data_IF_177515741844
#
_entry.id   IF_177515741844
#
_cell.length_a   1.000
_cell.length_b   1.000
_cell.length_c   1.000
_cell.angle_alpha   90.00
_cell.angle_beta   90.00
_cell.angle_gamma   90.00
#
_symmetry.space_group_name_H-M   'P 1'
#
loop_
_entity.id
_entity.type
_entity.pdbx_description
1 polymer ?
#
# COMPACT_ATOMS: atom_id res chain seq x y z
N UNK A 1 -7.69 -7.19 -0.67
CA UNK A 1 -7.10 -5.82 -0.11
C UNK A 1 -8.13 -5.21 0.64
N UNK A 2 -8.97 -4.65 -0.01
CA UNK A 2 -10.51 -4.01 0.14
C UNK A 2 -11.38 -4.33 0.95
N UNK A 3 -11.68 -5.64 1.08
CA UNK A 3 -12.94 -5.92 2.08
C UNK A 3 -11.94 -6.25 3.70
N UNK A 4 -10.77 -6.28 3.40
CA UNK A 4 -9.77 -5.99 4.64
C UNK A 4 -9.49 -4.86 5.42
N UNK A 5 -9.24 -3.93 4.87
CA UNK A 5 -9.56 -2.69 4.99
C UNK A 5 -10.59 -2.17 5.59
N UNK A 6 -11.86 -2.54 4.52
CA UNK A 6 -12.98 -2.18 5.04
C UNK A 6 -13.41 -2.67 6.62
N UNK A 7 -13.24 -3.88 7.17
CA UNK A 7 -12.91 -4.42 8.27
C UNK A 7 -12.31 -3.60 9.63
N UNK A 8 -11.07 -3.17 8.96
CA UNK A 8 -10.20 -2.48 9.61
C UNK A 8 -10.70 -1.27 10.14
N UNK A 9 -11.45 -0.13 9.78
CA UNK A 9 -11.82 0.79 9.50
C UNK A 9 -13.37 0.41 10.44
N UNK A 10 -13.97 -0.31 10.41
CA UNK A 10 -15.21 -0.34 10.88
C UNK A 10 -14.97 -1.09 12.02
N UNK A 11 -14.29 -2.06 12.57
CA UNK A 11 -13.61 -1.98 13.51
C UNK A 11 -13.05 -1.07 14.50
N UNK A 12 -12.20 -0.03 14.22
CA UNK A 12 -11.60 0.99 14.84
C UNK A 12 -12.76 2.40 14.72
N UNK A 13 -13.45 2.44 14.04
CA UNK A 13 -14.90 3.23 14.09
C UNK A 13 -15.89 2.39 15.43
N UNK A 14 -16.26 1.11 15.17
CA UNK A 14 -16.83 0.84 16.72
C UNK A 14 -16.29 1.18 18.18
N UNK A 15 -14.73 0.72 17.85
CA UNK A 15 -13.99 1.38 19.08
C UNK A 15 -13.88 2.58 19.47
N UNK A 16 -14.24 3.20 18.71
CA UNK A 16 -14.00 4.52 18.97
C UNK A 16 -12.24 5.16 18.70
N UNK A 17 -11.87 3.99 17.89
CA UNK A 17 -10.17 4.27 17.90
C UNK A 17 -9.54 4.80 16.40
N UNK A 18 -8.42 4.30 16.25
CA UNK A 18 -8.07 5.05 14.61
C UNK A 18 -6.51 4.02 14.65
N UNK A 19 -6.64 3.39 12.86
CA UNK A 19 -5.91 3.32 12.58
C UNK A 19 -4.78 4.01 11.78
N UNK A 20 -3.32 4.05 12.33
CA UNK A 20 -2.75 4.93 11.86
C UNK A 20 -1.44 4.29 11.16
N UNK A 21 -0.94 5.19 10.33
CA UNK A 21 0.11 4.67 9.66
C UNK A 21 1.05 5.88 8.56
N UNK A 22 2.09 5.85 7.89
CA UNK A 22 3.45 6.58 7.33
C UNK A 22 3.01 6.08 5.99
N UNK A 23 3.82 7.44 5.32
CA UNK A 23 4.15 6.72 3.70
C UNK A 23 5.41 5.58 4.17
N UNK A 24 5.69 4.54 2.71
CA UNK A 24 6.20 3.56 2.78
C UNK A 24 6.94 3.96 1.73
N UNK A 25 8.48 4.13 1.66
CA UNK A 25 9.11 4.05 0.43
C UNK A 25 9.50 2.58 -0.28
N UNK A 26 9.58 1.65 0.47
CA UNK A 26 10.42 0.68 -0.07
C UNK A 26 9.98 -0.98 0.70
N UNK A 27 10.30 -1.70 -0.11
CA UNK A 27 9.96 -3.56 0.30
C UNK A 27 10.43 -3.50 1.71
N UNK A 28 11.93 -2.94 2.57
CA UNK A 28 12.51 -3.26 3.92
C UNK A 28 11.87 -2.49 4.70
N UNK A 29 11.34 -1.25 4.52
CA UNK A 29 10.51 -0.31 5.57
C UNK A 29 8.96 -1.59 5.26
N UNK A 30 8.31 -1.61 4.54
CA UNK A 30 6.77 -2.07 4.36
C UNK A 30 6.88 -3.38 5.43
N UNK A 31 7.87 -4.00 5.09
CA UNK A 31 8.37 -5.35 6.34
C UNK A 31 8.09 -5.16 7.48
N UNK A 32 9.10 -4.09 7.64
CA UNK A 32 9.55 -3.93 8.90
C UNK A 32 7.90 -3.20 9.34
N UNK A 33 6.92 -2.13 8.87
CA UNK A 33 6.24 -1.26 9.02
C UNK A 33 4.62 -2.52 9.83
N UNK A 34 4.81 -3.52 8.79
CA UNK A 34 3.62 -4.70 9.02
C UNK A 34 3.94 -5.64 10.64
N UNK A 35 5.06 -5.05 11.09
CA UNK A 35 5.11 -5.58 12.82
C UNK A 35 3.89 -5.10 13.37
N UNK A 36 3.68 -3.67 13.30
CA UNK A 36 3.36 -2.59 14.39
C UNK A 36 2.15 -1.96 13.68
N UNK A 37 1.98 -1.96 12.74
CA UNK A 37 1.41 -1.18 11.65
C UNK A 37 0.50 -2.06 11.22
N UNK A 38 -1.19 -1.40 10.86
CA UNK A 38 -2.19 -2.25 10.12
C UNK A 38 -2.61 -2.38 8.88
N UNK A 39 -1.75 -1.21 8.45
CA UNK A 39 -2.43 -0.09 6.71
C UNK A 39 -1.36 -0.21 6.63
N UNK A 40 -0.94 0.24 5.20
CA UNK A 40 -0.01 0.59 4.53
C UNK A 40 -0.43 2.24 3.66
N UNK A 41 0.32 3.16 3.75
CA UNK A 41 0.17 4.54 3.04
C UNK A 41 1.14 4.50 2.01
N UNK A 42 0.78 4.80 0.50
CA UNK A 42 1.66 5.40 -0.34
C UNK A 42 1.43 6.28 -0.96
N UNK A 43 2.24 7.47 -0.90
CA UNK A 43 2.37 8.86 -0.91
C UNK A 43 3.17 9.21 -2.53
N UNK A 44 1.78 10.00 -2.96
CA UNK A 44 2.73 11.02 -3.88
C UNK A 44 3.35 11.84 -4.01
N UNK A 45 3.49 12.87 -3.23
CA UNK A 45 4.93 13.33 -2.80
C UNK A 45 6.03 12.28 -2.41
N UNK A 46 6.06 11.35 -1.49
CA UNK A 46 7.38 10.28 -2.23
C UNK A 46 7.86 9.96 -3.28
N UNK A 47 6.70 9.37 -4.18
CA UNK A 47 6.54 8.85 -5.56
C UNK A 47 7.76 9.84 -6.33
N UNK A 48 7.00 11.26 -6.28
CA UNK A 48 7.44 12.17 -7.11
C UNK A 48 9.41 12.41 -6.70
N UNK A 49 9.45 12.49 -5.34
CA UNK A 49 11.06 12.71 -5.42
C UNK A 49 11.68 11.18 -5.44
N UNK A 50 11.47 9.63 -5.67
CA UNK A 50 11.65 8.78 -5.23
C UNK A 50 11.85 7.86 -6.37
N UNK A 51 10.51 7.75 -6.95
CA UNK A 51 9.95 6.85 -7.76
C UNK A 51 9.13 7.01 -8.76
N UNK A 52 9.55 8.27 -9.37
CA UNK A 52 8.93 8.30 -10.73
C UNK A 52 9.04 7.05 -11.73
N UNK A 53 8.34 6.89 -12.37
CA UNK A 53 8.77 5.89 -13.68
C UNK A 53 9.06 6.35 -14.95
N UNK A 54 9.64 7.59 -14.91
CA UNK A 54 10.82 7.97 -16.55
C UNK A 54 12.25 8.48 -15.24
N UNK A 55 12.25 8.13 -13.78
CA UNK A 55 13.51 8.61 -12.90
C UNK A 55 14.17 9.90 -13.24
N UNK A 56 13.23 10.97 -13.34
CA UNK A 56 12.90 12.07 -13.04
C UNK A 56 12.04 12.68 -12.29
N UNK A 57 13.46 13.09 -10.80
CA UNK A 57 12.58 13.61 -9.72
C UNK A 57 12.02 14.98 -9.75
N UNK A 58 11.07 15.07 -8.99
CA UNK A 58 10.20 16.54 -8.95
C UNK A 58 9.53 16.51 -7.70
N UNK A 59 9.29 18.18 -7.43
CA UNK A 59 8.33 18.82 -6.28
C UNK A 59 6.89 17.96 -5.83
N UNK A 60 5.82 17.76 -5.14
CA UNK A 60 4.88 17.27 -5.19
C UNK A 60 3.99 18.17 -6.09
N UNK A 61 4.10 17.75 -7.70
CA UNK A 61 3.07 19.06 -8.59
C UNK A 61 2.26 17.89 -9.12
N UNK A 62 2.14 16.40 -9.21
CA UNK A 62 1.58 15.33 -10.05
C UNK A 62 1.58 15.34 -11.60
N UNK A 63 3.01 16.08 -11.75
CA UNK A 63 3.92 16.07 -13.00
C UNK A 63 4.63 15.00 -13.68
N UNK A 64 4.68 13.83 -12.57
CA UNK A 64 5.15 12.37 -13.45
C UNK A 64 4.36 11.94 -14.14
N UNK A 65 4.34 10.79 -14.77
CA UNK A 65 3.19 10.06 -15.21
C UNK A 65 2.39 8.80 -14.59
N UNK A 66 0.94 8.90 -14.88
CA UNK A 66 0.20 8.73 -13.56
C UNK A 66 0.40 7.27 -13.49
N UNK A 67 0.74 6.35 -13.95
CA UNK A 67 1.33 4.98 -13.29
C UNK A 67 2.21 4.64 -12.41
N UNK A 68 3.24 5.71 -12.48
CA UNK A 68 3.87 6.12 -10.71
C UNK A 68 3.38 5.32 -9.64
N UNK A 69 2.47 5.93 -9.16
CA UNK A 69 1.81 5.99 -7.49
C UNK A 69 1.57 4.27 -7.84
N UNK A 70 0.52 4.09 -8.95
CA UNK A 70 0.29 2.10 -8.85
C UNK A 70 1.12 1.56 -9.20
N UNK A 71 2.45 1.87 -9.65
CA UNK A 71 3.17 1.01 -9.90
C UNK A 71 4.14 0.85 -8.42
N UNK A 72 4.27 2.06 -7.60
CA UNK A 72 4.98 1.85 -6.29
C UNK A 72 3.50 0.69 -5.11
N UNK A 73 2.41 1.11 -5.74
CA UNK A 73 1.37 0.01 -4.62
C UNK A 73 1.93 -1.17 -5.39
N UNK A 74 2.36 -1.72 -6.83
CA UNK A 74 2.74 -2.76 -7.29
C UNK A 74 4.01 -3.46 -6.26
N UNK A 75 4.60 -2.70 -6.06
CA UNK A 75 6.15 -2.97 -5.78
C UNK A 75 6.10 -3.58 -4.21
N UNK A 76 5.16 -2.54 -3.72
CA UNK A 76 5.28 -3.16 -2.25
C UNK A 76 4.23 -4.44 -1.78
N UNK A 77 2.81 -4.34 -2.60
CA UNK A 77 2.06 -5.73 -2.71
C UNK A 77 2.73 -7.19 -2.83
N UNK A 78 3.75 -6.96 -3.54
CA UNK A 78 4.53 -8.02 -4.03
C UNK A 78 5.48 -8.44 -3.29
N UNK A 79 5.72 -7.50 -2.56
CA UNK A 79 7.13 -7.68 -1.39
C UNK A 79 6.36 -8.25 -0.23
N UNK A 80 4.77 -7.58 0.15
CA UNK A 80 4.12 -8.41 0.69
C UNK A 80 3.88 -9.84 0.48
N UNK A 81 2.98 -9.99 -0.46
CA UNK A 81 2.99 -11.64 -0.71
C UNK A 81 4.18 -12.34 -0.73
N UNK A 82 5.73 -11.84 -1.55
CA UNK A 82 6.44 -12.79 -1.22
C UNK A 82 7.11 -12.54 0.51
N UNK A 83 6.83 -12.27 1.12
CA UNK A 83 7.20 -12.32 2.76
C UNK A 83 5.98 -13.28 3.05
N UNK A 84 5.29 -13.05 3.29
CA UNK A 84 3.70 -13.69 3.16
C UNK A 84 4.00 -15.25 3.12
N UNK A 85 4.26 -15.50 1.72
CA UNK A 85 4.67 -16.97 1.57
C UNK A 85 5.58 -17.44 2.18
N UNK A 86 7.04 -16.85 1.98
CA UNK A 86 7.99 -17.13 3.07
C UNK A 86 8.07 -17.34 4.83
N UNK A 87 6.92 -16.93 5.06
CA UNK A 87 6.92 -17.22 6.59
C UNK A 87 5.90 -18.23 6.84
N UNK A 88 5.07 -18.37 5.26
CA UNK A 88 4.42 -19.59 5.78
C UNK A 88 4.55 -20.58 5.54
N UNK A 89 5.69 -21.17 4.22
CA UNK A 89 6.49 -22.22 4.03
C UNK A 89 7.71 -22.54 5.50
N UNK A 90 8.11 -21.37 5.88
CA UNK A 90 8.85 -21.69 7.28
C UNK A 90 8.68 -22.39 8.37
N UNK A 91 7.23 -21.68 8.27
CA UNK A 91 6.20 -21.90 9.13
C UNK A 91 5.46 -23.96 9.37
N UNK A 92 5.28 -24.43 7.75
CA UNK A 92 4.65 -25.76 7.63
C UNK A 92 5.69 -26.79 8.20
N UNK A 93 7.52 -26.27 7.86
CA UNK A 93 8.19 -26.57 8.41
C UNK A 93 9.19 -26.93 9.90
N UNK A 94 7.75 -26.23 10.31
CA UNK A 94 8.16 -26.07 12.19
C UNK A 94 7.17 -27.29 13.06
N UNK A 95 7.51 -27.73 14.18
CA UNK A 95 6.70 -28.20 14.93
C UNK A 95 5.78 -27.28 15.51
N UNK A 96 4.88 -27.89 16.11
CA UNK A 96 3.38 -27.31 16.67
C UNK A 96 3.81 -26.26 17.85
N UNK A 97 4.90 -26.92 18.89
CA UNK A 97 5.71 -26.13 19.90
C UNK A 97 6.42 -24.62 19.37
N UNK A 98 7.52 -24.88 18.37
CA UNK A 98 8.11 -24.26 17.68
C UNK A 98 6.65 -23.04 16.83
N UNK A 99 5.79 -23.50 16.15
CA UNK A 99 4.96 -22.47 15.40
C UNK A 99 4.35 -21.68 16.36
N UNK A 100 4.01 -21.99 18.17
CA UNK A 100 3.70 -21.23 18.89
C UNK A 100 4.42 -20.26 19.16
N UNK A 101 5.82 -21.22 19.49
CA UNK A 101 6.99 -20.05 20.23
C UNK A 101 7.42 -18.66 18.68
N UNK A 102 7.27 -19.27 17.67
CA UNK A 102 7.71 -18.50 16.68
C UNK A 102 6.59 -17.65 16.23
N UNK A 103 6.70 -16.03 16.44
CA UNK A 103 5.68 -15.14 15.90
C UNK A 103 4.83 -14.25 15.10
N UNK A 104 3.87 -14.88 14.67
CA UNK A 104 3.36 -14.71 13.09
C UNK A 104 2.74 -13.20 13.07
N UNK A 105 3.69 -12.69 11.79
CA UNK A 105 3.02 -10.93 10.74
C UNK A 105 2.69 -11.02 10.27
N UNK A 106 2.01 -10.30 9.99
CA UNK A 106 0.09 -10.35 9.27
C UNK A 106 1.43 -9.43 8.15
N UNK A 107 2.10 -10.03 7.04
CA UNK A 107 2.51 -8.90 5.93
C UNK A 107 1.42 -8.47 4.79
N UNK A 108 0.26 -9.31 4.81
CA UNK A 108 -0.72 -8.67 4.05
C UNK A 108 -1.31 -7.62 4.51
N UNK A 109 -0.62 -6.30 4.47
CA UNK A 109 -1.35 -5.26 4.78
C UNK A 109 -1.63 -4.35 4.13
N UNK A 110 -3.21 -3.77 4.12
CA UNK A 110 -4.26 -2.88 3.33
C UNK A 110 -3.40 -1.61 2.80
N UNK A 111 -3.00 -1.09 1.35
CA UNK A 111 -2.73 -0.29 1.26
C UNK A 111 -3.43 0.65 0.50
N UNK A 112 -3.33 2.01 1.12
CA UNK A 112 -4.18 2.88 0.90
C UNK A 112 -3.21 4.01 0.06
N UNK A 113 -3.30 4.27 -1.03
CA UNK A 113 -2.40 5.14 -2.17
C UNK A 113 -2.97 6.60 -2.58
N UNK A 114 -1.89 7.37 -3.02
CA UNK A 114 -2.85 8.25 -3.43
C UNK A 114 -2.91 8.39 -5.42
N UNK A 115 -4.07 9.48 -4.97
CA UNK A 115 -4.31 9.32 -6.94
C UNK A 115 -4.20 10.75 -7.18
N UNK A 116 -3.50 11.49 -6.68
CA UNK A 116 -3.35 12.96 -6.98
C UNK A 116 -5.08 13.72 -7.10
N UNK A 117 -5.01 14.52 -8.28
CA UNK A 117 -6.39 14.87 -9.12
C UNK A 117 -6.93 13.90 -9.77
N UNK A 118 -6.83 12.88 -10.03
CA UNK A 118 -6.97 11.73 -11.27
C UNK A 118 -6.45 12.30 -12.37
N UNK A 119 -5.52 12.72 -12.29
CA UNK A 119 -4.29 13.10 -13.85
C UNK A 119 -5.25 13.75 -14.94
N UNK A 120 -5.85 14.42 -14.89
CA UNK A 120 -7.04 15.04 -16.40
C UNK A 120 -8.74 14.29 -16.23
N UNK A 121 -9.02 14.52 -17.06
CA UNK A 121 -10.45 14.27 -17.61
C UNK A 121 -11.12 12.97 -16.63
N UNK A 122 -12.62 12.72 -16.22
CA UNK A 122 -12.82 11.45 -15.75
C UNK A 122 -12.52 9.95 -16.34
N UNK A 123 -12.55 10.17 -17.77
CA UNK A 123 -12.05 9.36 -18.70
C UNK A 123 -10.01 8.52 -18.14
N UNK A 124 -9.34 9.17 -17.34
CA UNK A 124 -7.89 9.54 -17.51
C UNK A 124 -8.64 9.05 -16.23
N UNK A 125 -8.71 9.22 -14.87
CA UNK A 125 -8.93 9.16 -13.78
C UNK A 125 -9.58 7.82 -13.51
N UNK A 126 -10.55 6.80 -14.29
CA UNK A 126 -11.06 5.70 -14.55
C UNK A 126 -9.79 4.68 -14.78
N UNK A 127 -9.16 5.21 -15.77
CA UNK A 127 -8.18 4.41 -16.10
C UNK A 127 -6.89 4.20 -14.79
N UNK A 128 -6.63 5.28 -14.53
CA UNK A 128 -5.53 5.67 -12.85
C UNK A 128 -6.78 4.37 -11.71
N UNK A 129 -7.73 4.16 -11.79
CA UNK A 129 -8.45 3.51 -10.89
C UNK A 129 -7.99 2.34 -11.15
N UNK A 130 -8.71 1.85 -12.67
CA UNK A 130 -8.35 0.63 -12.92
C UNK A 130 -6.84 -0.35 -12.86
N UNK A 131 -5.43 0.65 -12.52
CA UNK A 131 -4.00 0.29 -12.32
C UNK A 131 -4.04 -0.05 -11.19
N UNK A 132 -5.15 1.18 -9.77
CA UNK A 132 -4.69 0.94 -8.34
C UNK A 132 -5.29 -0.59 -8.06
N UNK A 133 -6.29 -0.73 -8.87
CA UNK A 133 -7.07 -2.03 -7.98
C UNK A 133 -6.22 -2.89 -8.61
N UNK A 134 -6.32 -3.36 -10.00
CA UNK A 134 -4.67 -4.36 -10.83
C UNK A 134 -3.64 -4.99 -9.53
N UNK A 135 -2.89 -3.38 -9.01
CA UNK A 135 -1.61 -3.43 -8.68
C UNK A 135 -1.78 -3.36 -7.28
N UNK A 136 -3.06 -3.58 -6.54
CA UNK A 136 -3.09 -4.32 -5.01
C UNK A 136 -3.70 -3.23 -4.24
N UNK A 137 -4.13 -1.92 -4.25
CA UNK A 137 -4.66 -1.15 -3.67
C UNK A 137 -5.73 -1.08 -2.79
N UNK A 138 -5.96 -1.14 -1.93
CA UNK A 138 -7.14 -1.57 -0.57
C UNK A 138 -7.82 -0.24 -1.11
N UNK A 139 -7.62 0.73 -1.36
CA UNK A 139 -8.26 2.57 -1.02
C UNK A 139 -7.17 3.12 -1.90
N UNK A 140 -8.03 3.93 -2.81
CA UNK A 140 -7.23 5.32 -3.11
C UNK A 140 -7.92 6.35 -3.13
N UNK A 141 -7.65 7.94 -2.38
CA UNK A 141 -8.12 9.22 -2.60
C UNK A 141 -7.75 9.95 -3.68
N UNK A 142 -8.64 10.75 -4.48
CA UNK A 142 -8.79 11.70 -4.93
C UNK A 142 -9.05 12.98 -4.17
N UNK A 143 -8.18 13.98 -5.19
CA UNK A 143 -8.52 15.82 -4.46
C UNK A 143 -9.31 16.64 -5.41
N UNK A 144 -9.90 17.61 -5.12
CA UNK A 144 -10.58 18.45 -5.75
C UNK A 144 -9.77 19.31 -6.03
N UNK A 145 -8.59 20.01 -6.15
CA UNK A 145 -7.11 20.79 -6.53
C UNK A 145 -7.42 20.80 -8.25
N UNK A 146 -7.26 21.62 -9.05
CA UNK A 146 -7.32 21.72 -10.51
C UNK A 146 -5.82 20.70 -10.74
N UNK A 147 -5.95 19.41 -11.73
CA UNK A 147 -4.88 18.95 -13.12
C UNK A 147 -4.47 20.47 -14.02
#
# INVERSE_FOLDING_TARGET
MAKKLWRTLKSHQANGTASRTFGALDPVQVTMMAKHLDTVYVSGWQCSSTHTSTNEPGPDLADYPYDTVPNKVEHLFFAQQYHDRKQREARMSMSREERARTPYIDYLKPIIADGDTGFGASTATVKLCKLFVERGAAGVHIEDQSS
#
